data_IF_844179799136
#
_entry.id   IF_844179799136
#
_cell.length_a   1.000
_cell.length_b   1.000
_cell.length_c   1.000
_cell.angle_alpha   90.00
_cell.angle_beta   90.00
_cell.angle_gamma   90.00
#
_symmetry.space_group_name_H-M   'P 1'
#
loop_
_entity.id
_entity.type
_entity.pdbx_description
1 polymer ?
#
# COMPACT_ATOMS: atom_id res chain seq x y z
N UNK A 1 -3.22 19.07 6.88
CA UNK A 1 -4.52 18.95 5.81
C UNK A 1 -5.24 17.67 6.88
N UNK A 2 -6.53 17.65 6.29
CA UNK A 2 -6.93 16.20 7.42
C UNK A 2 -6.29 14.97 6.82
N UNK A 3 -6.01 14.46 8.07
CA UNK A 3 -4.63 13.47 7.57
C UNK A 3 -5.46 11.61 7.09
N UNK A 4 -6.77 11.78 6.79
CA UNK A 4 -7.92 11.21 6.16
C UNK A 4 -7.52 11.51 4.63
N UNK A 5 -8.00 12.67 4.42
CA UNK A 5 -7.78 13.16 3.28
C UNK A 5 -6.67 12.81 2.52
N UNK A 6 -5.30 12.98 3.11
CA UNK A 6 -4.06 12.53 2.64
C UNK A 6 -3.98 11.31 2.42
N UNK A 7 -4.09 10.29 3.28
CA UNK A 7 -4.21 9.21 3.36
C UNK A 7 -4.57 8.57 2.23
N UNK A 8 -6.28 8.73 1.92
CA UNK A 8 -7.06 8.24 0.52
C UNK A 8 -6.35 8.22 -0.45
N UNK A 9 -5.76 9.90 -0.76
CA UNK A 9 -4.91 10.56 -1.54
C UNK A 9 -3.28 9.43 -2.17
N UNK A 10 -2.90 9.33 -0.97
CA UNK A 10 -1.86 8.69 -1.38
C UNK A 10 -1.70 7.05 -1.01
N UNK A 11 -3.17 6.65 -0.68
CA UNK A 11 -3.67 5.62 -1.20
C UNK A 11 -3.98 5.43 -2.17
N UNK A 12 -4.75 5.90 -3.14
CA UNK A 12 -5.34 5.97 -4.43
C UNK A 12 -3.99 5.97 -5.62
N UNK A 13 -3.15 7.05 -5.27
CA UNK A 13 -1.44 7.09 -6.13
C UNK A 13 -0.52 5.66 -5.80
N UNK A 14 -0.34 5.44 -4.37
CA UNK A 14 0.15 3.80 -4.24
C UNK A 14 -0.34 3.10 -4.75
N UNK A 15 -1.74 2.79 -4.86
CA UNK A 15 -2.40 1.63 -5.76
C UNK A 15 -2.14 1.71 -7.44
N UNK A 16 -3.08 2.68 -7.73
CA UNK A 16 -2.48 3.26 -9.64
C UNK A 16 -0.82 2.57 -9.53
N UNK A 17 0.42 3.27 -9.08
CA UNK A 17 1.55 2.92 -9.23
C UNK A 17 1.60 1.04 -9.41
N UNK A 18 1.16 0.84 -8.00
CA UNK A 18 1.56 -0.95 -8.15
C UNK A 18 0.56 -1.56 -9.55
N UNK A 19 -0.90 -1.27 -9.54
CA UNK A 19 -1.09 -1.61 -10.83
C UNK A 19 -0.66 -1.32 -11.98
N UNK A 20 0.42 -0.06 -11.99
CA UNK A 20 1.21 0.21 -13.48
C UNK A 20 2.02 -0.92 -13.98
N UNK A 21 3.00 -0.84 -12.33
CA UNK A 21 4.29 -2.03 -12.23
C UNK A 21 3.38 -3.82 -12.65
N UNK A 22 2.29 -3.69 -12.50
CA UNK A 22 1.55 -5.06 -13.19
C UNK A 22 1.25 -5.24 -14.43
N UNK A 23 1.25 -4.02 -15.43
CA UNK A 23 1.09 -4.10 -16.51
C UNK A 23 1.87 -4.89 -17.55
N UNK A 24 2.70 -4.77 -17.60
CA UNK A 24 4.17 -5.61 -18.34
C UNK A 24 4.12 -7.47 -18.16
N UNK A 25 3.65 -7.55 -16.84
CA UNK A 25 3.49 -9.10 -16.50
C UNK A 25 2.13 -9.78 -17.21
N UNK A 26 3.04 -10.83 -17.45
CA UNK A 26 2.53 -11.81 -18.25
C UNK A 26 1.61 -12.70 -16.93
N UNK A 27 0.27 -12.79 -17.22
CA UNK A 27 -0.81 -14.21 -16.37
C UNK A 27 -1.09 -14.92 -17.61
N UNK A 28 -1.70 -16.14 -16.91
CA UNK A 28 -2.11 -17.17 -17.74
C UNK A 28 -3.54 -16.97 -18.57
N UNK A 29 -4.13 -16.40 -17.48
CA UNK A 29 -5.74 -15.91 -17.80
C UNK A 29 -5.71 -14.62 -17.83
N UNK A 30 -7.00 -13.43 -18.18
CA UNK A 30 -7.26 -12.39 -18.70
C UNK A 30 -8.01 -11.83 -17.15
N UNK A 31 -8.42 -12.69 -16.64
CA UNK A 31 -9.48 -13.03 -15.61
C UNK A 31 -8.70 -12.79 -14.44
N UNK A 32 -7.52 -13.54 -14.28
CA UNK A 32 -6.31 -13.52 -13.02
C UNK A 32 -5.56 -12.54 -12.90
N UNK A 33 -5.33 -11.83 -14.48
CA UNK A 33 -4.65 -10.69 -13.84
C UNK A 33 -5.57 -9.48 -13.39
N UNK A 34 -6.80 -9.56 -13.91
CA UNK A 34 -7.97 -8.57 -13.55
C UNK A 34 -8.08 -8.32 -12.15
N UNK A 35 -8.12 -9.84 -11.42
CA UNK A 35 -7.62 -9.90 -9.96
C UNK A 35 -6.78 -9.48 -8.97
N UNK A 36 -5.94 -9.30 -9.80
CA UNK A 36 -4.63 -9.51 -9.21
C UNK A 36 -4.56 -8.28 -9.06
N UNK A 37 -4.61 -7.48 -10.30
CA UNK A 37 -4.44 -5.73 -10.39
C UNK A 37 -5.60 -5.08 -9.91
N UNK A 38 -6.70 -5.70 -9.15
CA UNK A 38 -7.53 -5.22 -8.42
C UNK A 38 -7.23 -5.09 -6.84
N UNK A 39 -7.23 -6.46 -6.47
CA UNK A 39 -6.41 -7.13 -5.55
C UNK A 39 -5.20 -6.28 -4.73
N UNK A 40 -4.26 -5.97 -5.52
CA UNK A 40 -3.23 -5.16 -5.52
C UNK A 40 -3.51 -3.97 -5.24
N UNK A 41 -4.58 -3.21 -6.17
CA UNK A 41 -4.82 -2.12 -6.06
C UNK A 41 -5.45 -1.16 -4.31
N UNK A 42 -6.56 -2.16 -4.08
CA UNK A 42 -7.24 -2.09 -2.58
C UNK A 42 -6.27 -2.82 -1.48
N UNK A 43 -5.33 -3.38 -1.63
CA UNK A 43 -3.94 -3.32 -0.68
C UNK A 43 -3.26 -2.21 -0.65
N UNK A 44 -2.96 -1.79 -1.60
CA UNK A 44 -2.01 -0.17 -1.35
C UNK A 44 -3.06 0.92 -0.64
N UNK A 45 -4.25 0.79 -1.29
CA UNK A 45 -5.63 1.88 -1.21
C UNK A 45 -5.59 1.43 0.69
N UNK A 46 -5.56 0.45 1.05
CA UNK A 46 -6.34 0.08 2.32
C UNK A 46 -4.45 0.71 3.61
N UNK A 47 -3.81 0.40 3.10
CA UNK A 47 -2.35 0.73 3.22
C UNK A 47 -2.01 2.84 3.87
N UNK A 48 -2.89 3.26 2.53
CA UNK A 48 -2.69 4.91 2.61
C UNK A 48 -4.22 5.18 3.55
N UNK A 49 -5.01 4.53 3.43
CA UNK A 49 -6.46 4.90 4.35
C UNK A 49 -5.67 4.46 5.93
N UNK A 50 -5.30 3.74 6.17
CA UNK A 50 -4.83 3.19 7.43
C UNK A 50 -4.10 4.08 8.27
N UNK A 51 -2.70 4.66 7.46
CA UNK A 51 -1.78 5.47 7.72
C UNK A 51 -2.72 6.86 7.85
N UNK A 52 -3.22 7.32 7.74
CA UNK A 52 -3.98 8.49 8.08
C UNK A 52 -5.06 8.36 8.96
N UNK A 53 -5.59 7.16 8.88
CA UNK A 53 -6.49 6.98 10.11
C UNK A 53 -6.22 6.91 11.70
N UNK A 54 -4.89 6.42 11.52
CA UNK A 54 -4.42 6.43 12.38
C UNK A 54 -3.06 6.80 12.78
N UNK A 55 -2.96 6.72 14.51
CA UNK A 55 -1.91 7.86 14.89
C UNK A 55 -0.81 6.86 16.10
N UNK A 56 0.13 6.12 15.82
CA UNK A 56 1.10 5.42 16.88
C UNK A 56 2.11 5.87 16.73
N UNK A 57 2.58 5.60 18.83
CA UNK A 57 3.29 6.98 19.32
C UNK A 57 4.93 6.18 18.69
N UNK A 58 4.92 6.31 17.46
CA UNK A 58 6.15 5.82 16.85
C UNK A 58 6.51 7.24 15.65
N UNK A 59 7.70 7.46 15.39
CA UNK A 59 8.13 8.25 13.59
C UNK A 59 6.97 7.69 12.76
N UNK A 60 6.58 8.81 12.29
CA UNK A 60 5.39 8.58 11.13
C UNK A 60 5.71 7.59 9.69
N UNK A 61 7.29 7.72 9.60
CA UNK A 61 7.87 6.45 8.31
C UNK A 61 7.71 5.16 8.84
N UNK A 62 7.94 5.01 10.49
CA UNK A 62 7.66 3.50 11.19
C UNK A 62 6.49 3.13 10.95
N UNK A 63 5.64 4.04 11.45
CA UNK A 63 3.94 3.68 11.57
C UNK A 63 3.88 3.25 9.90
N UNK A 64 4.26 3.95 9.01
CA UNK A 64 4.02 3.13 7.96
C UNK A 64 4.30 1.99 7.31
N UNK A 65 5.49 1.38 7.64
CA UNK A 65 6.29 0.29 7.94
C UNK A 65 5.15 -0.91 8.65
N UNK A 66 4.82 -0.35 9.35
CA UNK A 66 4.04 -1.65 10.65
C UNK A 66 3.09 -1.65 9.43
N UNK A 67 2.07 -0.56 9.39
CA UNK A 67 0.74 -0.89 8.78
C UNK A 67 1.12 -1.31 7.41
N UNK A 68 2.09 -1.10 6.48
CA UNK A 68 2.53 -1.71 5.47
C UNK A 68 2.50 -3.03 5.03
N UNK A 69 3.51 -3.57 5.94
CA UNK A 69 3.93 -4.90 6.48
C UNK A 69 2.65 -5.78 6.86
N UNK A 70 1.77 -4.88 7.99
CA UNK A 70 0.67 -6.08 8.46
C UNK A 70 -0.42 -6.04 7.39
N UNK A 71 -0.29 -5.30 6.24
CA UNK A 71 -1.61 -5.46 5.34
C UNK A 71 -1.48 -6.25 4.45
N UNK A 72 0.10 -5.77 4.09
CA UNK A 72 0.71 -6.98 2.66
C UNK A 72 1.24 -8.35 2.77
N UNK A 73 0.93 -9.07 4.44
CA UNK A 73 1.33 -10.04 4.82
C UNK A 73 -0.20 -11.03 4.20
N UNK A 74 -0.87 -11.08 4.24
CA UNK A 74 -2.15 -11.78 4.26
C UNK A 74 -2.05 -11.93 2.42
N UNK A 75 -1.66 -10.94 1.87
CA UNK A 75 -1.50 -11.17 0.11
C UNK A 75 -0.02 -11.83 -0.27
N UNK A 76 1.03 -11.71 0.72
CA UNK A 76 2.20 -12.37 0.06
C UNK A 76 2.27 -13.77 0.48
N UNK A 77 1.56 -13.59 1.90
CA UNK A 77 1.06 -15.83 1.85
C UNK A 77 0.02 -16.09 0.96
N UNK A 78 -0.95 -15.41 0.81
CA UNK A 78 -1.72 -16.52 -0.40
C UNK A 78 -1.08 -16.48 -1.71
N UNK A 79 -0.58 -15.67 -2.08
CA UNK A 79 0.16 -15.00 -3.37
C UNK A 79 1.33 -16.10 -3.58
N UNK A 80 1.65 -16.63 -2.64
CA UNK A 80 3.04 -17.21 -1.95
C UNK A 80 4.67 -16.04 -2.73
N UNK A 81 4.07 -15.22 -2.69
CA UNK A 81 5.34 -13.85 -3.27
C UNK A 81 5.92 -13.06 -2.59
N UNK A 82 6.53 -13.26 -1.35
CA UNK A 82 6.64 -12.17 -0.67
C UNK A 82 7.49 -11.23 -0.73
N UNK A 83 8.36 -11.69 -1.63
CA UNK A 83 9.48 -10.62 -1.75
C UNK A 83 9.05 -9.10 -2.46
N UNK A 84 8.69 -9.32 -3.80
CA UNK A 84 7.83 -8.21 -4.33
C UNK A 84 6.72 -7.36 -3.39
N UNK A 85 5.44 -8.29 -3.00
CA UNK A 85 4.58 -7.64 -2.09
C UNK A 85 5.00 -7.07 -0.83
N UNK A 86 5.56 -7.54 -0.33
CA UNK A 86 6.30 -6.92 0.75
C UNK A 86 7.30 -5.97 1.19
N UNK A 87 8.40 -5.89 -0.03
CA UNK A 87 9.23 -4.94 -0.45
C UNK A 87 8.83 -3.13 -0.99
N UNK A 88 7.73 -3.10 -1.81
CA UNK A 88 7.08 -2.85 -2.35
C UNK A 88 6.09 -1.99 -1.17
N UNK A 89 5.05 -2.56 -0.60
CA UNK A 89 4.44 -2.28 0.02
C UNK A 89 5.05 -1.57 2.11
N UNK A 90 6.27 -2.38 1.99
CA UNK A 90 7.08 -1.16 2.87
C UNK A 90 7.82 -0.16 2.56
N UNK A 91 8.43 -0.07 1.39
CA UNK A 91 8.85 1.16 0.71
C UNK A 91 7.09 1.95 0.62
N UNK A 92 6.79 1.92 0.19
CA UNK A 92 5.43 2.37 -0.32
C UNK A 92 4.87 3.15 1.10
N UNK A 93 4.69 2.66 1.98
CA UNK A 93 4.18 2.22 3.64
C UNK A 93 5.20 3.58 4.24
N UNK A 94 6.23 3.45 4.46
CA UNK A 94 7.36 3.84 4.84
C UNK A 94 7.51 5.76 4.35
N UNK A 95 7.23 6.04 3.23
CA UNK A 95 7.67 7.31 2.10
C UNK A 95 5.70 7.57 2.64
N UNK A 96 4.45 7.11 2.63
CA UNK A 96 3.21 7.55 2.64
C UNK A 96 3.19 8.10 4.18
N UNK A 97 3.74 7.12 5.28
CA UNK A 97 3.73 7.51 6.50
C UNK A 97 4.33 8.47 6.97
N UNK A 98 5.53 8.67 6.21
CA UNK A 98 6.15 9.99 6.11
C UNK A 98 5.93 11.24 6.12
N UNK A 99 5.22 11.45 4.58
CA UNK A 99 4.76 12.63 3.91
C UNK A 99 3.34 12.61 4.94
N UNK A 100 2.47 11.68 5.10
CA UNK A 100 1.19 11.85 5.89
C UNK A 100 1.80 12.42 7.34
N UNK A 101 2.71 11.96 8.12
CA UNK A 101 3.03 12.74 8.95
C UNK A 101 3.60 14.14 9.26
N UNK A 102 4.09 14.28 8.14
CA UNK A 102 5.05 15.77 7.67
C UNK A 102 3.20 17.01 7.28
N UNK A 103 2.67 16.55 6.78
CA UNK A 103 1.44 17.14 6.30
C UNK A 103 0.24 16.97 6.90
N UNK A 104 0.16 16.01 7.27
CA UNK A 104 -1.49 15.89 8.56
C UNK A 104 -1.25 16.27 9.72
N UNK A 105 -2.38 17.46 9.99
CA UNK A 105 -2.66 17.75 11.49
C UNK A 105 -3.89 17.01 11.96
#
# INVERSE_FOLDING_TARGET
MNRILLGILFGILFGVIDVLLMIPLSFPNANDKRLAMTGAFFDRFAIGVLIGASILPVAPWLQGIIISFLVSLPSAIITRNYFPILSIGILGGAISGYLIGLWGV
#
